data_IF_386799110985
#
_entry.id   IF_386799110985
#
_cell.length_a   1.000
_cell.length_b   1.000
_cell.length_c   1.000
_cell.angle_alpha   90.00
_cell.angle_beta   90.00
_cell.angle_gamma   90.00
#
_symmetry.space_group_name_H-M   'P 1'
#
loop_
_entity.id
_entity.type
_entity.pdbx_description
1 polymer ?
#
# COMPACT_ATOMS: atom_id res chain seq x y z
N UNK A 1 -18.54 26.92 -6.13
CA UNK A 1 -19.11 25.69 -6.44
C UNK A 1 -18.21 25.44 -5.16
N UNK A 2 -18.60 24.07 -4.25
CA UNK A 2 -17.95 23.10 -3.48
C UNK A 2 -17.38 22.24 -3.60
N UNK A 3 -17.91 21.60 -4.86
CA UNK A 3 -17.57 20.25 -4.85
C UNK A 3 -16.49 19.02 -4.78
N UNK A 4 -15.67 20.06 -4.63
CA UNK A 4 -13.67 19.81 -4.02
C UNK A 4 -14.18 19.22 -3.00
N UNK A 5 -15.06 19.39 -1.76
CA UNK A 5 -15.58 19.18 -0.34
C UNK A 5 -16.72 18.56 -0.13
N UNK A 6 -17.43 18.53 -1.24
CA UNK A 6 -18.82 17.78 -1.24
C UNK A 6 -19.41 16.60 -1.78
N UNK A 7 -18.70 17.09 -3.40
CA UNK A 7 -19.22 16.14 -4.31
C UNK A 7 -19.74 16.55 -4.96
N UNK A 8 -20.81 17.48 -4.99
CA UNK A 8 -21.87 17.88 -5.33
C UNK A 8 -21.55 19.24 -6.15
N UNK A 9 -22.23 19.32 -7.47
CA UNK A 9 -22.01 20.68 -8.21
C UNK A 9 -22.69 21.61 -8.27
N UNK A 10 -23.74 21.87 -7.16
CA UNK A 10 -24.62 22.78 -7.06
C UNK A 10 -24.02 23.92 -6.60
N UNK A 11 -23.96 25.24 -7.52
CA UNK A 11 -23.43 26.04 -6.72
C UNK A 11 -24.42 26.65 -5.61
N UNK A 12 -23.75 26.86 -4.43
CA UNK A 12 -24.02 27.53 -3.05
C UNK A 12 -24.38 29.03 -3.06
N UNK A 13 -25.22 29.62 -2.51
CA UNK A 13 -25.13 30.87 -2.12
C UNK A 13 -24.42 31.21 -1.25
N UNK A 14 -23.69 32.35 -0.76
CA UNK A 14 -23.16 32.56 0.74
C UNK A 14 -23.48 33.99 0.79
N UNK A 15 -23.46 34.14 1.99
CA UNK A 15 -23.92 35.33 2.99
C UNK A 15 -23.13 35.69 4.21
N UNK A 16 -23.14 36.45 4.36
CA UNK A 16 -22.54 37.12 6.04
C UNK A 16 -23.17 36.95 7.01
N UNK A 17 -24.27 36.37 6.69
CA UNK A 17 -25.74 36.09 8.13
C UNK A 17 -25.10 34.83 8.98
N UNK A 18 -25.17 34.74 10.32
CA UNK A 18 -24.67 33.92 10.51
C UNK A 18 -26.06 32.05 10.08
N UNK A 19 -25.31 31.47 10.08
CA UNK A 19 -26.46 30.11 10.09
C UNK A 19 -27.58 30.18 11.31
N UNK A 20 -28.51 29.66 11.04
CA UNK A 20 -29.30 30.01 12.27
C UNK A 20 -29.89 28.24 12.18
N UNK A 21 -29.22 27.56 11.49
CA UNK A 21 -29.95 26.15 11.50
C UNK A 21 -28.87 25.50 11.85
N UNK A 22 -29.12 24.23 12.93
CA UNK A 22 -28.21 23.38 13.62
C UNK A 22 -28.20 21.93 12.38
N UNK A 23 -28.61 22.18 11.35
CA UNK A 23 -29.23 20.85 10.99
C UNK A 23 -28.05 20.84 9.14
N UNK A 24 -27.58 21.73 9.25
CA UNK A 24 -26.93 22.02 8.00
C UNK A 24 -25.79 21.31 7.69
N UNK A 25 -25.06 21.19 6.41
CA UNK A 25 -23.90 20.19 6.61
C UNK A 25 -22.72 20.96 6.84
N UNK A 26 -21.59 20.83 7.15
CA UNK A 26 -20.21 22.07 7.20
C UNK A 26 -20.27 22.25 5.91
N UNK A 27 -20.36 21.80 4.70
CA UNK A 27 -19.81 22.27 3.55
C UNK A 27 -21.04 22.95 2.65
N UNK A 28 -22.08 23.60 3.64
CA UNK A 28 -23.44 24.01 3.07
C UNK A 28 -24.06 25.70 3.70
N UNK A 29 -22.56 26.04 5.07
CA UNK A 29 -22.98 26.92 5.94
C UNK A 29 -22.77 27.77 4.90
N UNK A 30 -24.10 29.39 4.68
CA UNK A 30 -23.40 30.12 4.04
C UNK A 30 -22.40 31.49 4.42
N UNK A 31 -21.99 31.24 5.69
CA UNK A 31 -20.97 32.58 6.33
C UNK A 31 -19.63 31.54 6.11
N UNK A 32 -19.34 30.73 5.62
CA UNK A 32 -17.91 30.20 5.48
C UNK A 32 -17.56 29.94 3.86
N UNK A 33 -16.04 29.92 3.97
CA UNK A 33 -15.69 29.92 1.84
C UNK A 33 -14.33 28.65 2.77
N UNK A 34 -14.61 27.78 1.62
CA UNK A 34 -13.72 26.54 2.07
C UNK A 34 -12.22 26.96 1.38
N UNK A 35 -11.09 26.34 1.13
CA UNK A 35 -10.16 26.25 0.69
C UNK A 35 -10.32 25.09 -0.64
N UNK A 36 -10.14 25.75 -1.50
CA UNK A 36 -10.25 24.61 -2.42
C UNK A 36 -11.14 24.99 -3.77
N UNK A 37 -12.36 25.79 -2.94
CA UNK A 37 -13.43 26.13 -3.89
C UNK A 37 -13.37 27.35 -4.44
N UNK A 38 -14.13 27.31 -5.60
CA UNK A 38 -14.31 28.45 -6.51
C UNK A 38 -15.85 29.23 -6.43
N UNK A 39 -15.28 30.31 -6.54
CA UNK A 39 -16.52 31.39 -6.79
C UNK A 39 -17.04 31.35 -8.01
N UNK A 40 -18.34 31.33 -8.22
CA UNK A 40 -19.06 31.01 -9.68
C UNK A 40 -19.34 32.62 -10.25
N UNK A 41 -19.82 32.95 -9.53
CA UNK A 41 -20.56 34.26 -9.58
C UNK A 41 -20.03 35.51 -8.34
N UNK A 42 -20.36 36.50 -8.44
CA UNK A 42 -19.96 37.53 -7.47
C UNK A 42 -18.73 38.30 -6.87
N UNK A 43 -18.53 38.97 -5.88
CA UNK A 43 -17.57 39.39 -5.13
C UNK A 43 -17.58 39.67 -3.75
N UNK A 44 -16.75 39.18 -2.74
CA UNK A 44 -16.72 39.48 -1.65
C UNK A 44 -15.70 39.82 -0.99
N UNK A 45 -15.70 39.94 0.36
CA UNK A 45 -14.66 40.50 1.52
C UNK A 45 -14.75 39.27 2.58
N UNK A 46 -13.41 38.86 2.82
CA UNK A 46 -13.84 37.53 3.75
C UNK A 46 -12.63 37.46 4.58
N UNK A 47 -12.43 37.02 5.80
CA UNK A 47 -11.34 36.81 6.68
C UNK A 47 -10.95 35.51 6.73
N UNK A 48 -9.33 34.86 6.36
CA UNK A 48 -8.84 33.77 6.75
C UNK A 48 -9.00 33.81 8.05
N UNK A 49 -9.74 32.78 8.72
CA UNK A 49 -9.20 31.88 9.97
C UNK A 49 -8.66 30.36 9.52
N UNK A 50 -8.46 29.87 8.82
CA UNK A 50 -8.05 28.83 8.47
C UNK A 50 -6.94 28.92 7.31
N UNK A 51 -5.69 27.94 7.66
CA UNK A 51 -4.18 27.87 6.12
C UNK A 51 -3.92 26.37 6.15
N UNK A 52 -3.54 26.12 5.14
CA UNK A 52 -3.02 24.80 4.86
C UNK A 52 -3.43 23.51 5.36
N UNK A 53 -3.00 22.51 6.43
CA UNK A 53 -3.87 21.22 6.95
C UNK A 53 -4.81 21.69 8.13
N UNK A 54 -4.76 22.90 8.52
CA UNK A 54 -5.76 23.56 9.43
C UNK A 54 -6.87 23.54 8.42
N UNK A 55 -7.04 23.73 7.30
CA UNK A 55 -8.29 23.75 6.54
C UNK A 55 -9.05 22.72 6.41
N UNK A 56 -10.39 22.57 6.04
CA UNK A 56 -11.33 21.02 5.94
C UNK A 56 -10.40 20.17 5.14
N UNK A 57 -10.32 20.89 3.62
CA UNK A 57 -9.79 19.87 3.03
C UNK A 57 -7.91 19.58 3.04
N UNK A 58 -7.44 20.42 3.85
CA UNK A 58 -6.07 19.99 4.34
C UNK A 58 -6.24 18.96 5.60
N UNK A 59 -7.73 19.01 6.08
CA UNK A 59 -7.86 17.61 7.51
C UNK A 59 -8.02 16.50 6.48
N UNK A 60 -8.67 16.03 5.62
CA UNK A 60 -9.23 15.54 4.67
C UNK A 60 -7.95 14.66 3.83
N UNK A 61 -6.95 15.60 3.40
CA UNK A 61 -5.73 14.81 3.11
C UNK A 61 -4.86 14.58 3.95
N UNK A 62 -4.87 15.27 5.07
CA UNK A 62 -3.89 14.42 6.06
C UNK A 62 -4.64 13.06 6.52
N UNK A 63 -5.86 13.00 6.62
CA UNK A 63 -6.32 11.81 6.23
C UNK A 63 -6.43 11.01 5.46
N UNK A 64 -6.22 10.92 4.44
CA UNK A 64 -5.97 10.70 3.16
C UNK A 64 -4.67 9.68 3.47
N UNK A 65 -3.64 10.60 3.44
CA UNK A 65 -2.01 10.42 3.47
C UNK A 65 -1.68 9.56 4.70
N UNK A 66 -2.15 9.35 5.90
CA UNK A 66 -2.11 8.55 6.86
C UNK A 66 -2.64 7.34 7.15
N UNK A 67 -3.54 6.89 5.95
CA UNK A 67 -4.01 5.56 5.56
C UNK A 67 -2.62 4.73 5.14
N UNK A 68 -2.60 3.88 6.36
CA UNK A 68 -1.70 2.84 6.38
C UNK A 68 -2.09 1.79 5.17
N UNK A 69 -0.97 1.85 3.67
CA UNK A 69 -1.11 0.49 2.80
C UNK A 69 -1.32 -0.60 3.69
N UNK A 70 -1.76 -1.28 4.41
CA UNK A 70 -1.91 -2.84 4.33
C UNK A 70 -1.31 -3.27 3.37
N UNK A 71 -0.46 -4.37 3.78
CA UNK A 71 0.14 -5.96 2.55
C UNK A 71 -1.09 -6.26 1.92
N UNK A 72 -0.87 -6.06 0.53
CA UNK A 72 -1.87 -6.53 -0.01
C UNK A 72 -2.19 -7.86 -0.31
N UNK A 73 -3.43 -8.58 -0.22
CA UNK A 73 -3.77 -9.61 -0.08
C UNK A 73 -2.56 -10.70 -1.55
N UNK A 74 -2.93 -10.48 -2.24
CA UNK A 74 -1.86 -10.69 -3.16
C UNK A 74 -0.31 -11.28 -2.69
N UNK A 75 0.20 -9.85 -1.72
CA UNK A 75 1.46 -10.25 -1.46
C UNK A 75 1.60 -11.19 -0.25
N UNK A 76 0.54 -11.32 0.45
CA UNK A 76 -0.18 -12.36 1.27
C UNK A 76 0.12 -13.68 0.79
N UNK A 77 -0.39 -14.09 0.00
CA UNK A 77 -1.07 -15.01 -0.45
C UNK A 77 0.82 -15.66 -1.22
N UNK A 78 1.37 -14.72 -2.11
CA UNK A 78 2.57 -14.91 -2.70
C UNK A 78 3.61 -15.35 -1.35
N UNK A 79 3.87 -14.28 -0.60
CA UNK A 79 4.63 -14.96 1.21
C UNK A 79 4.19 -16.45 1.06
N UNK A 80 2.92 -16.64 0.98
CA UNK A 80 2.59 -18.37 1.43
C UNK A 80 2.78 -19.01 0.67
N UNK A 81 2.40 -18.92 -0.41
CA UNK A 81 2.85 -19.99 -2.12
C UNK A 81 4.87 -20.06 -1.93
N UNK A 82 5.19 -19.05 -1.77
CA UNK A 82 6.79 -18.76 -2.18
C UNK A 82 7.62 -19.56 -0.71
N UNK A 83 6.62 -19.36 0.38
CA UNK A 83 7.58 -20.14 1.48
C UNK A 83 7.14 -21.67 1.57
N UNK A 84 6.16 -22.15 1.09
CA UNK A 84 5.45 -23.48 0.91
C UNK A 84 6.85 -24.40 -0.21
N UNK A 85 6.41 -23.29 -0.97
CA UNK A 85 7.68 -23.82 -2.43
C UNK A 85 8.83 -23.97 -1.77
N UNK A 86 9.48 -22.85 -1.46
CA UNK A 86 11.21 -22.89 -1.00
C UNK A 86 11.34 -23.82 0.27
N UNK A 87 10.20 -24.40 1.15
CA UNK A 87 10.20 -25.72 2.51
C UNK A 87 10.72 -26.55 1.50
N UNK A 88 9.67 -26.79 0.53
CA UNK A 88 9.65 -28.01 0.21
C UNK A 88 11.38 -28.59 -1.14
N UNK A 89 11.38 -27.54 -1.72
CA UNK A 89 13.22 -27.04 -2.22
C UNK A 89 14.08 -28.05 -1.25
N UNK A 90 14.01 -26.50 0.21
CA UNK A 90 15.32 -27.54 0.88
C UNK A 90 15.05 -28.29 1.34
N UNK A 91 14.31 -28.89 1.79
CA UNK A 91 14.21 -30.35 1.99
C UNK A 91 14.13 -31.50 1.18
N UNK A 92 14.06 -31.73 0.06
CA UNK A 92 14.32 -32.39 -1.15
C UNK A 92 16.21 -32.45 -1.72
N UNK A 93 16.77 -30.79 -1.63
CA UNK A 93 17.77 -30.30 -1.40
C UNK A 93 18.89 -31.48 -0.35
N UNK A 94 18.14 -30.94 0.73
CA UNK A 94 19.24 -31.91 1.96
C UNK A 94 18.75 -33.36 2.05
N UNK A 95 17.43 -33.91 1.74
CA UNK A 95 17.59 -35.41 1.47
C UNK A 95 18.81 -35.66 0.06
N UNK A 96 18.41 -35.64 -0.98
CA UNK A 96 19.40 -36.04 -1.87
C UNK A 96 20.98 -35.49 -1.28
N UNK A 97 21.39 -34.56 -0.90
CA UNK A 97 22.37 -34.33 -0.59
C UNK A 97 23.49 -35.31 0.89
N UNK A 98 22.31 -35.67 1.69
CA UNK A 98 22.39 -36.89 2.66
C UNK A 98 23.06 -38.23 1.55
N UNK A 99 21.88 -38.35 0.89
CA UNK A 99 21.72 -39.80 0.20
C UNK A 99 23.23 -39.94 -0.56
N UNK A 100 23.74 -38.88 -1.32
CA UNK A 100 24.66 -38.73 -1.63
C UNK A 100 26.14 -38.85 -0.96
N UNK A 101 26.17 -38.12 -0.06
CA UNK A 101 26.99 -38.16 1.15
C UNK A 101 27.16 -39.57 2.11
N UNK A 102 26.15 -40.28 1.72
CA UNK A 102 26.02 -41.58 2.25
C UNK A 102 26.67 -43.05 1.56
N UNK A 103 26.15 -42.30 0.04
CA UNK A 103 26.60 -43.70 -0.46
C UNK A 103 27.99 -43.24 -1.36
N UNK A 104 28.79 -42.66 -1.73
CA UNK A 104 30.38 -41.83 -1.65
C UNK A 104 31.03 -41.63 -0.34
N UNK A 105 32.14 -43.09 -0.25
CA UNK A 105 32.81 -43.08 0.91
C UNK A 105 33.27 -42.55 1.18
N UNK A 106 33.33 -42.39 2.76
CA UNK A 106 33.75 -41.04 3.82
C UNK A 106 35.29 -40.70 3.46
N UNK A 107 35.78 -41.52 2.77
CA UNK A 107 37.39 -41.43 2.44
C UNK A 107 37.85 -40.34 1.41
N UNK A 108 37.07 -39.88 0.64
CA UNK A 108 37.28 -39.11 -0.81
C UNK A 108 36.26 -37.54 -0.38
N UNK A 109 37.46 -36.43 -0.14
CA UNK A 109 36.86 -34.80 0.35
C UNK A 109 36.26 -34.26 -1.31
N UNK A 110 36.55 -35.11 -2.56
CA UNK A 110 35.55 -35.11 -3.62
C UNK A 110 34.52 -35.25 -3.31
N UNK A 111 33.75 -36.45 -2.31
CA UNK A 111 32.37 -37.11 -2.33
C UNK A 111 31.55 -35.31 -1.73
N UNK A 112 32.09 -34.79 -0.67
CA UNK A 112 31.71 -33.57 -0.10
C UNK A 112 31.14 -32.31 -0.95
N UNK A 113 32.53 -32.43 -1.96
CA UNK A 113 32.38 -31.20 -3.08
C UNK A 113 31.02 -31.26 -4.00
N UNK A 114 30.97 -32.51 -4.73
CA UNK A 114 30.42 -33.50 -5.72
C UNK A 114 28.82 -33.23 -4.90
N UNK A 115 28.66 -33.36 -3.94
CA UNK A 115 27.19 -33.49 -3.18
C UNK A 115 26.74 -31.68 -2.97
N UNK A 116 27.53 -31.09 -2.73
CA UNK A 116 27.22 -29.66 -2.32
C UNK A 116 27.38 -28.54 -3.44
N UNK A 117 28.08 -29.22 -4.67
CA UNK A 117 27.61 -28.38 -5.75
C UNK A 117 26.51 -28.67 -6.41
N UNK A 118 25.59 -30.32 -6.27
CA UNK A 118 24.65 -30.97 -6.78
C UNK A 118 23.48 -30.44 -6.11
N UNK A 119 23.34 -30.06 -4.72
CA UNK A 119 22.30 -29.89 -3.90
C UNK A 119 22.45 -28.61 -3.78
N UNK A 120 23.25 -27.58 -4.44
CA UNK A 120 23.15 -25.86 -4.52
C UNK A 120 22.84 -25.71 -6.16
N UNK A 121 22.94 -26.80 -7.00
CA UNK A 121 22.09 -26.68 -8.47
C UNK A 121 20.67 -27.18 -8.28
N UNK A 122 20.36 -28.10 -7.32
CA UNK A 122 19.05 -28.75 -7.22
C UNK A 122 18.26 -27.40 -6.35
N UNK A 123 18.92 -26.60 -5.89
CA UNK A 123 18.05 -25.77 -5.13
C UNK A 123 17.44 -24.42 -6.09
N UNK A 124 18.81 -23.92 -6.55
CA UNK A 124 18.54 -23.07 -7.61
C UNK A 124 17.24 -23.72 -8.69
N UNK A 125 17.47 -24.42 -9.16
CA UNK A 125 16.48 -24.89 -10.51
C UNK A 125 14.85 -25.43 -9.51
N UNK A 126 15.40 -25.61 -8.30
CA UNK A 126 13.23 -25.64 -7.40
C UNK A 126 13.19 -24.26 -6.52
N UNK A 127 14.22 -23.01 -6.92
CA UNK A 127 13.28 -21.79 -6.18
C UNK A 127 12.83 -21.12 -7.61
N UNK A 128 11.55 -20.41 -7.76
CA UNK A 128 10.67 -20.02 -8.59
C UNK A 128 11.39 -18.55 -8.76
N UNK A 129 12.08 -18.86 -9.51
CA UNK A 129 13.02 -17.41 -9.85
C UNK A 129 12.16 -16.60 -10.84
N UNK A 130 11.06 -16.87 -11.69
CA UNK A 130 10.07 -16.80 -12.15
C UNK A 130 9.05 -16.06 -11.68
N UNK A 131 8.71 -15.98 -10.08
CA UNK A 131 7.42 -16.07 -9.78
C UNK A 131 7.77 -14.92 -8.66
N UNK A 132 8.90 -14.31 -8.42
CA UNK A 132 9.57 -13.15 -7.81
C UNK A 132 8.86 -12.02 -9.01
N UNK A 133 7.58 -11.52 -8.80
CA UNK A 133 6.96 -10.81 -9.89
C UNK A 133 7.94 -9.87 -10.58
N UNK A 134 8.11 -9.51 -12.24
CA UNK A 134 8.25 -8.98 -12.78
C UNK A 134 7.28 -7.63 -13.17
N UNK A 135 6.80 -7.43 -11.45
CA UNK A 135 5.89 -6.01 -11.24
C UNK A 135 7.17 -4.66 -11.25
#
# INVERSE_FOLDING_TARGET
>A
DNSMLSGETIPLNRSELANTDNNCSIAEIPNLIYAGTTVTQGSCFAVVYAIGNNTQIGEVSDLASNIDKGKSILDQEMHHIVKKVSIMATCAAIFVFIIYWWKKDFASGEAFKASLIFAVGMLVANIPEGLLPTV
#
